data_IF_689610212519
#
_entry.id   IF_689610212519
#
_cell.length_a   1.000
_cell.length_b   1.000
_cell.length_c   1.000
_cell.angle_alpha   90.00
_cell.angle_beta   90.00
_cell.angle_gamma   90.00
#
_symmetry.space_group_name_H-M   'P 1'
#
loop_
_entity.id
_entity.type
_entity.pdbx_description
1 polymer ?
#
# COMPACT_ATOMS: atom_id res chain seq x y z
N UNK A 1 7.78 -18.66 -0.80
CA UNK A 1 8.07 -18.62 -1.19
C UNK A 1 8.05 -17.38 -1.30
N UNK A 2 7.82 -18.61 -2.01
CA UNK A 2 7.66 -17.53 -1.58
C UNK A 2 7.78 -16.14 -2.22
N UNK A 3 6.65 -15.63 -2.33
CA UNK A 3 6.28 -13.80 -3.10
C UNK A 3 7.41 -13.22 -3.03
N UNK A 4 8.34 -13.28 -2.46
CA UNK A 4 9.40 -12.48 -2.76
C UNK A 4 10.49 -13.03 -4.04
N UNK A 5 10.12 -14.66 -4.04
CA UNK A 5 10.99 -14.88 -4.73
C UNK A 5 10.29 -14.65 -6.36
N UNK A 6 9.01 -15.00 -6.04
CA UNK A 6 8.03 -15.16 -7.36
C UNK A 6 7.95 -13.87 -7.98
N UNK A 7 8.02 -12.28 -7.52
CA UNK A 7 7.92 -11.29 -7.53
C UNK A 7 9.21 -10.13 -8.04
N UNK A 8 10.72 -11.40 -8.01
CA UNK A 8 12.16 -10.90 -8.38
C UNK A 8 12.78 -9.87 -7.47
N UNK A 9 12.51 -8.65 -8.07
CA UNK A 9 13.65 -7.55 -7.80
C UNK A 9 12.78 -7.04 -6.44
N UNK A 10 13.36 -5.87 -5.93
CA UNK A 10 13.16 -5.15 -4.62
C UNK A 10 11.86 -3.93 -4.81
N UNK A 11 11.61 -3.33 -6.19
CA UNK A 11 10.65 -2.87 -6.41
C UNK A 11 9.36 -3.51 -6.59
N UNK A 12 9.22 -4.70 -7.38
CA UNK A 12 8.05 -5.51 -7.23
C UNK A 12 7.87 -6.11 -6.45
N UNK A 13 9.04 -6.32 -5.22
CA UNK A 13 8.16 -6.91 -4.21
C UNK A 13 7.38 -5.43 -3.61
N UNK A 14 7.64 -4.26 -3.25
CA UNK A 14 7.43 -3.83 -2.66
C UNK A 14 5.87 -3.04 -3.41
N UNK A 15 5.81 -3.12 -5.12
CA UNK A 15 4.59 -3.39 -5.16
C UNK A 15 3.76 -3.71 -5.58
N UNK A 16 3.99 -5.22 -5.50
CA UNK A 16 3.22 -6.22 -4.95
C UNK A 16 2.12 -5.81 -3.76
N UNK A 17 3.46 -5.82 -2.68
CA UNK A 17 2.92 -5.80 -1.28
C UNK A 17 1.89 -4.84 -1.17
N UNK A 18 2.28 -3.90 -1.73
CA UNK A 18 1.62 -2.37 -1.85
C UNK A 18 0.37 -3.06 -2.26
N UNK A 19 -0.21 -3.38 -3.11
CA UNK A 19 -0.91 -3.79 -3.96
C UNK A 19 -1.73 -4.66 -3.38
N UNK A 20 -1.49 -5.62 -2.99
CA UNK A 20 -2.25 -6.91 -2.85
C UNK A 20 -2.68 -6.82 -1.26
N UNK A 21 -1.95 -6.38 -0.28
CA UNK A 21 -2.16 -5.78 1.17
C UNK A 21 -3.04 -4.38 0.89
N UNK A 22 -2.98 -3.65 -0.01
CA UNK A 22 -3.86 -2.40 0.21
C UNK A 22 -5.08 -2.97 -0.01
N UNK A 23 -5.54 -3.84 -1.35
CA UNK A 23 -6.72 -4.42 -1.53
C UNK A 23 -7.48 -5.06 -0.39
N UNK A 24 -6.56 -6.05 0.02
CA UNK A 24 -7.37 -6.74 1.02
C UNK A 24 -7.62 -6.20 2.49
N UNK A 25 -7.03 -4.94 2.09
CA UNK A 25 -7.03 -4.68 3.87
C UNK A 25 -8.40 -3.70 3.49
N UNK A 26 -8.37 -3.01 2.29
CA UNK A 26 -9.44 -2.05 1.82
C UNK A 26 -10.79 -2.97 2.16
N UNK A 27 -10.66 -4.36 1.33
CA UNK A 27 -12.19 -4.88 1.79
C UNK A 27 -12.43 -5.72 2.94
N UNK A 28 -11.29 -6.13 3.85
CA UNK A 28 -11.69 -6.26 5.01
C UNK A 28 -12.16 -4.96 6.33
N UNK A 29 -11.74 -3.73 5.55
CA UNK A 29 -11.81 -2.54 6.35
C UNK A 29 -13.58 -2.24 6.78
N UNK A 30 -14.41 -3.11 5.80
CA UNK A 30 -15.62 -3.45 5.58
C UNK A 30 -16.34 -1.77 4.89
N UNK A 31 -16.85 -2.43 3.30
CA UNK A 31 -17.17 -1.25 2.55
C UNK A 31 -17.94 -0.40 2.97
N UNK A 32 -19.01 -0.99 4.41
CA UNK A 32 -20.41 -0.08 4.88
C UNK A 32 -18.92 1.05 5.70
N UNK A 33 -18.02 1.02 5.61
CA UNK A 33 -17.27 2.36 6.66
C UNK A 33 -16.69 2.70 5.82
N UNK A 34 -16.42 2.84 4.42
CA UNK A 34 -15.59 3.35 3.65
C UNK A 34 -15.94 4.97 3.28
N UNK A 35 -17.37 4.82 3.41
CA UNK A 35 -17.67 6.47 3.59
C UNK A 35 -17.51 6.82 4.43
N UNK A 36 -17.08 6.75 5.94
CA UNK A 36 -17.19 7.06 7.11
C UNK A 36 -15.74 6.86 7.82
N UNK A 37 -14.83 6.63 6.80
CA UNK A 37 -13.35 6.89 7.39
C UNK A 37 -13.12 7.67 8.09
N UNK A 38 -12.63 7.84 9.45
CA UNK A 38 -12.04 8.88 9.95
C UNK A 38 -10.70 9.76 9.65
N UNK A 39 -10.97 10.52 8.54
CA UNK A 39 -9.87 11.30 7.55
C UNK A 39 -9.19 12.01 8.45
N UNK A 40 -9.33 12.02 9.56
CA UNK A 40 -8.55 13.38 10.53
C UNK A 40 -7.48 12.53 10.91
N UNK A 41 -7.95 11.34 11.71
CA UNK A 41 -7.16 10.19 12.00
C UNK A 41 -5.98 9.89 11.50
N UNK A 42 -6.59 8.85 9.61
CA UNK A 42 -6.11 8.31 9.26
C UNK A 42 -5.04 9.41 8.15
N UNK A 43 -5.66 10.51 7.66
CA UNK A 43 -4.95 11.34 7.21
C UNK A 43 -3.36 11.82 7.91
N UNK A 44 -2.95 11.75 8.56
CA UNK A 44 -1.48 11.19 9.53
C UNK A 44 -1.03 10.50 9.44
N UNK A 45 -1.86 9.46 9.60
CA UNK A 45 -1.04 7.76 9.05
C UNK A 45 -0.92 7.46 7.64
N UNK A 46 -1.81 8.30 6.97
CA UNK A 46 -1.33 8.53 4.79
C UNK A 46 -0.34 9.20 4.89
N UNK A 47 -0.04 10.62 5.65
CA UNK A 47 1.28 10.83 5.26
C UNK A 47 2.00 10.38 5.59
N UNK A 48 2.13 9.67 6.93
CA UNK A 48 3.50 9.14 7.38
C UNK A 48 3.99 7.79 6.62
N UNK A 49 3.18 7.06 6.32
CA UNK A 49 3.27 6.07 5.12
C UNK A 49 3.92 6.61 4.20
N UNK A 50 3.09 7.40 3.50
CA UNK A 50 3.79 7.84 2.20
C UNK A 50 5.11 8.07 2.71
N UNK A 51 5.84 9.31 3.26
CA UNK A 51 7.02 9.61 3.84
C UNK A 51 7.75 8.08 3.83
N UNK A 52 7.43 7.32 4.76
CA UNK A 52 8.05 6.08 4.42
C UNK A 52 8.42 5.61 3.20
N UNK A 53 7.59 5.58 2.33
CA UNK A 53 7.15 4.51 0.99
C UNK A 53 8.22 5.40 0.06
N UNK A 54 8.38 6.66 0.47
CA UNK A 54 9.28 7.92 -0.52
C UNK A 54 10.86 6.47 -0.66
N UNK A 55 11.01 7.14 0.84
CA UNK A 55 12.61 6.43 1.26
C UNK A 55 12.70 5.06 1.04
N UNK A 56 11.67 4.20 1.30
CA UNK A 56 11.66 2.64 0.48
C UNK A 56 12.38 2.44 -1.15
N UNK A 57 11.80 3.49 -1.35
CA UNK A 57 11.29 3.29 -3.15
C UNK A 57 13.02 3.88 -3.46
N UNK A 58 14.06 4.66 -2.93
CA UNK A 58 14.79 4.90 -3.17
C UNK A 58 15.98 4.94 -2.51
N UNK A 59 15.43 3.67 -1.61
CA UNK A 59 16.82 2.86 -1.00
C UNK A 59 17.73 1.88 -1.95
N UNK A 60 19.37 1.99 -1.64
CA UNK A 60 19.78 1.23 -2.64
C UNK A 60 20.57 0.47 -1.88
N UNK A 61 20.89 0.29 -0.42
CA UNK A 61 21.49 -0.75 0.24
C UNK A 61 20.79 -1.50 0.47
N UNK A 62 21.44 -3.34 0.07
CA UNK A 62 20.79 -4.56 -0.02
C UNK A 62 20.02 -4.50 1.54
N UNK A 63 20.77 -4.32 2.42
CA UNK A 63 20.45 -4.43 3.95
C UNK A 63 19.00 -3.78 4.69
N UNK A 64 18.95 -2.64 4.26
CA UNK A 64 18.41 -1.33 4.02
C UNK A 64 17.10 -1.91 3.59
N UNK A 65 16.86 -2.37 2.71
CA UNK A 65 15.96 -2.79 1.40
C UNK A 65 15.29 -4.09 2.24
N UNK A 66 16.21 -4.90 2.49
CA UNK A 66 15.25 -6.29 3.29
C UNK A 66 14.74 -5.77 4.50
N UNK A 67 14.70 -4.76 5.26
CA UNK A 67 14.53 -4.37 6.27
C UNK A 67 13.05 -3.00 5.97
N UNK A 68 13.27 -2.73 5.00
CA UNK A 68 11.80 -1.96 4.33
C UNK A 68 10.85 -2.71 3.67
N UNK A 69 11.46 -4.14 3.12
CA UNK A 69 10.28 -5.17 2.42
C UNK A 69 9.21 -5.91 3.91
N UNK A 70 10.37 -6.13 5.17
CA UNK A 70 9.92 -6.39 6.18
C UNK A 70 9.00 -5.91 6.77
N UNK A 71 9.51 -4.37 7.29
CA UNK A 71 8.09 -3.44 7.81
C UNK A 71 7.43 -3.36 7.17
N UNK A 72 7.02 -3.64 5.93
CA UNK A 72 6.16 -3.31 4.72
C UNK A 72 4.47 -4.01 5.31
N UNK A 73 4.46 -4.81 6.04
CA UNK A 73 3.96 -5.83 6.05
C UNK A 73 3.75 -5.88 7.35
N UNK A 74 4.45 -5.53 8.52
CA UNK A 74 4.85 -6.06 9.65
C UNK A 74 4.19 -5.19 10.78
N UNK A 75 4.24 -5.09 12.26
CA UNK A 75 3.84 -4.70 13.32
C UNK A 75 2.94 -4.27 13.54
N UNK A 76 2.21 -3.01 14.09
CA UNK A 76 1.00 -2.70 14.59
C UNK A 76 0.37 -1.92 13.29
N UNK A 77 -0.76 -2.39 13.20
CA UNK A 77 -1.93 -1.91 11.92
C UNK A 77 -1.05 -0.52 11.02
N UNK A 78 -1.26 0.24 12.27
CA UNK A 78 -1.01 1.46 11.64
C UNK A 78 0.35 1.89 10.99
N UNK A 79 1.37 0.97 11.65
CA UNK A 79 2.61 1.10 10.78
C UNK A 79 3.13 0.07 9.97
N UNK A 80 2.05 -0.35 9.45
CA UNK A 80 2.56 -1.20 8.47
C UNK A 80 2.31 -0.44 7.21
N UNK A 81 3.85 0.46 6.78
CA UNK A 81 3.40 1.62 5.91
C UNK A 81 2.55 1.25 4.53
N UNK A 82 3.35 0.15 4.02
CA UNK A 82 2.99 -0.26 2.56
C UNK A 82 1.42 -0.97 2.31
N UNK A 83 0.92 -1.28 3.41
CA UNK A 83 -0.21 -1.77 3.67
C UNK A 83 -1.21 -0.27 3.58
N UNK A 84 -0.62 0.49 4.60
CA UNK A 84 -1.93 1.66 4.84
C UNK A 84 -1.35 2.24 3.35
N UNK A 85 -0.13 2.64 2.89
CA UNK A 85 -0.34 3.37 1.65
C UNK A 85 -1.22 2.87 0.34
N UNK A 86 -1.61 1.77 0.46
CA UNK A 86 -2.43 1.11 -0.52
C UNK A 86 -3.37 0.87 0.36
N UNK A 87 -4.19 0.74 1.19
CA UNK A 87 -5.64 0.98 1.68
C UNK A 87 -5.81 2.16 1.26
N UNK A 88 -5.19 3.76 1.93
CA UNK A 88 -5.50 4.69 2.13
C UNK A 88 -5.36 5.16 0.79
N UNK A 89 -4.80 4.88 -0.14
CA UNK A 89 -4.87 5.23 -1.58
C UNK A 89 -5.90 5.04 -2.23
N UNK A 90 -6.44 3.65 -1.97
CA UNK A 90 -7.61 3.20 -2.80
C UNK A 90 -8.69 3.40 -2.26
N UNK A 91 -9.03 3.57 -0.97
CA UNK A 91 -9.82 4.78 -0.30
C UNK A 91 -10.52 6.08 -0.52
N UNK A 92 -9.77 6.65 -1.42
CA UNK A 92 -9.46 7.92 -1.56
C UNK A 92 -9.99 7.37 -3.34
N UNK A 93 -9.62 6.95 -3.77
CA UNK A 93 -10.02 6.52 -4.91
C UNK A 93 -11.16 5.86 -5.28
N UNK A 94 -12.15 4.95 -3.91
CA UNK A 94 -13.15 5.11 -4.19
C UNK A 94 -14.14 5.86 -4.06
N UNK A 95 -13.53 6.65 -3.15
CA UNK A 95 -14.32 8.31 -2.29
C UNK A 95 -14.97 9.33 -4.20
N UNK A 96 -14.06 9.39 -4.79
CA UNK A 96 -14.18 9.82 -6.21
C UNK A 96 -14.05 9.21 -7.33
N UNK A 97 -13.87 7.73 -7.52
CA UNK A 97 -14.20 7.20 -8.52
C UNK A 97 -15.09 5.74 -8.64
N UNK A 98 -15.47 5.56 -7.47
CA UNK A 98 -15.86 4.33 -7.28
C UNK A 98 -15.79 3.31 -7.47
N UNK A 99 -16.29 1.85 -7.77
CA UNK A 99 -15.90 0.95 -7.83
C UNK A 99 -15.48 0.79 -9.08
N UNK A 100 -15.81 1.28 -9.78
CA UNK A 100 -14.96 1.78 -11.21
C UNK A 100 -14.02 1.78 -11.55
N UNK A 101 -13.54 2.86 -10.62
CA UNK A 101 -11.95 2.92 -10.07
C UNK A 101 -11.37 2.34 -9.62
N UNK A 102 -11.88 1.79 -8.95
CA UNK A 102 -10.97 0.43 -7.99
C UNK A 102 -10.52 -0.73 -8.89
N UNK A 103 -11.92 -0.99 -9.82
CA UNK A 103 -11.58 -2.24 -10.81
C UNK A 103 -10.65 -1.61 -11.85
N UNK A 104 -10.22 -0.69 -11.96
CA UNK A 104 -9.51 0.05 -13.26
C UNK A 104 -8.26 -0.38 -12.72
N UNK A 105 -7.79 0.10 -11.37
CA UNK A 105 -6.41 -0.01 -11.17
C UNK A 105 -6.11 -1.42 -10.09
N UNK A 106 -7.31 -2.47 -10.14
CA UNK A 106 -7.21 -3.43 -9.79
C UNK A 106 -6.49 -4.43 -11.00
N UNK A 107 -6.81 -3.83 -12.51
CA UNK A 107 -6.84 -4.59 -13.52
C UNK A 107 -5.62 -4.01 -13.94
N UNK A 108 -4.97 -3.23 -13.55
CA UNK A 108 -3.67 -2.43 -13.82
C UNK A 108 -2.77 -3.16 -13.72
N UNK A 109 -2.93 -3.51 -12.60
CA UNK A 109 -1.84 -5.17 -11.41
C UNK A 109 -1.04 -4.15 -10.64
N UNK A 110 0.16 -4.72 -10.28
CA UNK A 110 1.10 -4.66 -8.89
C UNK A 110 2.37 -3.88 -9.35
N UNK A 111 2.37 -3.75 -11.04
CA UNK A 111 3.43 -2.73 -11.60
C UNK A 111 3.25 -1.61 -11.05
N UNK A 112 4.21 -0.77 -10.60
CA UNK A 112 4.23 0.83 -10.15
C UNK A 112 3.30 1.12 -9.13
N UNK A 113 2.13 0.25 -8.74
CA UNK A 113 1.43 0.60 -7.49
C UNK A 113 1.92 1.17 -6.77
N UNK A 114 2.96 0.94 -6.03
CA UNK A 114 3.92 1.99 -4.66
C UNK A 114 4.03 2.83 -5.42
N UNK A 115 4.63 3.88 -6.35
CA UNK A 115 5.03 4.83 -6.97
C UNK A 115 3.62 5.40 -7.08
N UNK A 116 2.44 5.32 -7.41
CA UNK A 116 1.21 5.56 -7.61
C UNK A 116 0.25 5.97 -6.35
N UNK A 117 1.11 5.19 -5.00
CA UNK A 117 -0.03 5.94 -3.81
C UNK A 117 1.06 6.77 -3.02
N UNK A 118 2.04 7.30 -3.80
CA UNK A 118 2.79 8.14 -2.84
C UNK A 118 2.49 9.57 -3.33
#
# INVERSE_FOLDING_TARGET
IEESEQFGNYRDKLDAITFNEGFAHLVSYNQQEIDSVEWEKLEDVYYKSKQKMKLALIETNPKSQEQYVYDANFGNYYDKYACMCGMLYLAKQWQTGGYARLKELFDQGYHGFAGKCI
#
